data_IF_962985325487
#
_entry.id   IF_962985325487
#
_cell.length_a   1.000
_cell.length_b   1.000
_cell.length_c   1.000
_cell.angle_alpha   90.00
_cell.angle_beta   90.00
_cell.angle_gamma   90.00
#
_symmetry.space_group_name_H-M   'P 1'
#
loop_
_entity.id
_entity.type
_entity.pdbx_description
1 polymer ?
#
# COMPACT_ATOMS: atom_id res chain seq x y z
N UNK A 1 -36.72 19.18 45.71
CA UNK A 1 -35.25 19.02 45.65
C UNK A 1 -35.19 18.20 44.55
N UNK A 2 -34.55 18.64 43.18
CA UNK A 2 -34.60 17.82 42.24
C UNK A 2 -33.40 17.04 41.59
N UNK A 3 -32.89 15.85 41.67
CA UNK A 3 -32.30 14.95 41.42
C UNK A 3 -32.34 13.93 39.75
N UNK A 4 -31.91 14.76 38.77
CA UNK A 4 -31.75 14.04 37.32
C UNK A 4 -30.99 13.40 37.24
N UNK A 5 -31.20 11.50 37.18
CA UNK A 5 -30.00 11.02 36.91
C UNK A 5 -29.18 11.13 35.28
N UNK A 6 -27.91 11.34 35.22
CA UNK A 6 -27.46 11.51 33.84
C UNK A 6 -26.94 10.47 33.66
N UNK A 7 -26.67 10.46 32.18
CA UNK A 7 -26.77 9.18 31.43
C UNK A 7 -25.62 8.72 31.38
N UNK A 8 -25.05 7.95 31.00
CA UNK A 8 -23.43 7.47 30.79
C UNK A 8 -22.90 7.75 29.42
N UNK A 9 -22.28 8.57 29.23
CA UNK A 9 -21.77 8.65 27.71
C UNK A 9 -20.81 7.66 27.08
N UNK A 10 -21.43 6.99 26.12
CA UNK A 10 -20.86 6.04 25.52
C UNK A 10 -19.79 6.35 24.71
N UNK A 11 -18.08 6.20 25.42
CA UNK A 11 -17.01 6.19 24.77
C UNK A 11 -17.40 5.89 23.33
N UNK A 12 -16.87 6.79 22.23
CA UNK A 12 -16.82 6.24 21.09
C UNK A 12 -15.53 5.71 21.07
N UNK A 13 -15.15 4.39 20.48
CA UNK A 13 -14.48 3.18 19.92
C UNK A 13 -13.73 4.16 18.89
N UNK A 14 -12.24 4.66 18.93
CA UNK A 14 -11.77 4.94 17.84
C UNK A 14 -11.32 3.40 17.09
N UNK A 15 -11.95 3.46 16.12
CA UNK A 15 -11.59 2.62 15.02
C UNK A 15 -10.08 2.79 14.74
N UNK A 16 -8.67 2.05 15.36
CA UNK A 16 -7.66 1.92 15.29
C UNK A 16 -7.65 1.60 13.41
N UNK A 17 -7.29 2.23 12.43
CA UNK A 17 -7.07 1.94 11.28
C UNK A 17 -5.78 1.06 11.33
N UNK A 18 -6.23 -0.29 10.37
CA UNK A 18 -5.19 -1.33 10.19
C UNK A 18 -4.01 -0.89 9.93
N UNK A 19 -3.01 -1.05 10.50
CA UNK A 19 -2.21 -0.41 9.80
C UNK A 19 -1.32 -1.21 8.46
N UNK A 20 -1.47 -0.24 7.27
CA UNK A 20 -0.86 -0.61 6.12
C UNK A 20 0.21 -1.66 6.08
N UNK A 21 -0.16 -2.82 6.20
CA UNK A 21 0.48 -3.68 6.13
C UNK A 21 2.07 -3.73 4.30
N UNK A 22 2.66 -3.89 4.60
CA UNK A 22 3.77 -3.24 3.64
C UNK A 22 3.08 -4.85 2.48
N UNK A 23 2.42 -3.65 1.35
CA UNK A 23 2.14 -4.46 0.44
C UNK A 23 2.65 -5.02 -0.34
N UNK A 24 2.74 -6.34 -0.75
CA UNK A 24 3.81 -7.05 -2.05
C UNK A 24 3.07 -6.50 -3.16
N UNK A 25 3.98 -5.92 -3.77
CA UNK A 25 3.66 -5.70 -5.48
C UNK A 25 3.02 -6.84 -6.23
N UNK A 26 2.12 -7.06 -7.23
CA UNK A 26 1.68 -7.60 -7.47
C UNK A 26 2.27 -8.23 -9.23
N UNK A 27 2.56 -9.63 -9.42
CA UNK A 27 3.38 -9.78 -10.99
C UNK A 27 2.49 -8.76 -12.01
N UNK A 28 1.54 -8.65 -12.09
CA UNK A 28 1.29 -7.77 -13.06
C UNK A 28 1.52 -6.38 -12.57
N UNK A 29 1.81 -5.90 -11.66
CA UNK A 29 2.19 -4.22 -11.70
C UNK A 29 3.66 -4.68 -11.63
N UNK A 30 4.54 -5.20 -11.43
CA UNK A 30 5.85 -5.65 -11.76
C UNK A 30 6.11 -6.06 -13.54
N UNK A 31 5.60 -6.44 -14.30
CA UNK A 31 5.12 -6.90 -15.71
C UNK A 31 4.98 -5.12 -16.03
N UNK A 32 3.95 -4.51 -15.99
CA UNK A 32 3.89 -2.99 -16.38
C UNK A 32 5.23 -2.62 -16.18
N UNK A 33 5.47 -2.34 -15.08
CA UNK A 33 6.45 -1.47 -15.05
C UNK A 33 7.41 -1.82 -15.42
N UNK A 34 8.08 -3.00 -15.55
CA UNK A 34 9.49 -3.57 -16.03
C UNK A 34 9.15 -3.46 -18.10
N UNK A 35 7.55 -3.12 -18.51
CA UNK A 35 7.32 -2.99 -20.01
C UNK A 35 7.89 -1.48 -20.10
N UNK A 36 6.83 -0.47 -19.86
CA UNK A 36 7.40 0.85 -19.20
C UNK A 36 8.98 1.59 -19.43
N UNK A 37 9.94 1.00 -18.38
CA UNK A 37 11.48 0.68 -18.12
C UNK A 37 12.18 0.37 -19.34
N UNK A 38 11.36 -1.02 -20.06
CA UNK A 38 11.71 -1.51 -21.34
C UNK A 38 11.57 -0.55 -23.08
N UNK A 39 10.77 0.19 -22.47
CA UNK A 39 10.09 1.34 -23.37
C UNK A 39 11.44 2.67 -23.22
N UNK A 40 11.67 3.23 -22.16
CA UNK A 40 12.07 4.08 -21.58
C UNK A 40 14.19 3.68 -22.34
N UNK A 41 14.14 2.65 -22.04
CA UNK A 41 15.88 2.03 -22.38
C UNK A 41 15.76 1.24 -23.97
N UNK A 42 15.43 1.28 -24.86
CA UNK A 42 15.21 0.15 -25.73
C UNK A 42 16.15 -0.73 -25.89
N UNK A 43 16.99 -1.87 -26.05
CA UNK A 43 17.70 -2.90 -25.83
C UNK A 43 18.20 -3.16 -24.19
N UNK A 44 17.43 -2.80 -23.09
CA UNK A 44 17.85 -2.50 -22.07
C UNK A 44 17.40 -3.98 -22.02
N UNK A 45 18.13 -5.55 -21.08
CA UNK A 45 17.70 -7.09 -20.84
C UNK A 45 16.42 -6.95 -19.91
N UNK A 46 15.28 -7.81 -20.24
CA UNK A 46 14.11 -7.79 -20.03
C UNK A 46 14.13 -8.77 -18.53
N UNK A 47 14.88 -9.21 -18.34
CA UNK A 47 14.97 -9.79 -17.11
C UNK A 47 15.30 -8.57 -15.97
N UNK A 48 16.66 -7.67 -16.25
CA UNK A 48 17.24 -6.29 -15.98
C UNK A 48 15.86 -5.58 -15.38
N UNK A 49 15.26 -5.32 -16.47
CA UNK A 49 14.04 -4.33 -16.46
C UNK A 49 12.97 -4.91 -14.90
N UNK A 50 12.81 -6.66 -14.72
CA UNK A 50 11.71 -6.66 -14.47
C UNK A 50 12.59 -6.91 -12.75
N UNK A 51 13.88 -7.11 -12.43
CA UNK A 51 13.98 -6.19 -11.28
C UNK A 51 13.97 -5.27 -10.74
N UNK A 52 14.90 -4.53 -11.39
CA UNK A 52 14.26 -2.96 -11.31
C UNK A 52 13.19 -2.72 -11.28
N UNK A 53 11.99 -3.57 -11.96
CA UNK A 53 10.53 -3.39 -11.48
C UNK A 53 10.33 -3.36 -10.16
N UNK A 54 10.73 -4.74 -9.39
CA UNK A 54 10.30 -5.35 -8.43
C UNK A 54 10.69 -4.80 -7.28
N UNK A 55 11.84 -4.05 -7.37
CA UNK A 55 12.42 -3.20 -6.29
C UNK A 55 12.01 -1.68 -6.36
N UNK A 56 11.59 -0.93 -6.90
CA UNK A 56 10.55 -0.20 -7.18
C UNK A 56 9.40 0.13 -6.71
N UNK A 57 8.76 -0.89 -6.54
CA UNK A 57 7.21 -1.42 -6.21
C UNK A 57 7.44 -2.06 -4.89
N UNK A 58 8.60 -2.55 -4.56
CA UNK A 58 8.41 -3.04 -3.24
C UNK A 58 8.80 -2.10 -2.00
N UNK A 59 7.71 -1.92 -1.16
CA UNK A 59 8.20 -0.75 -0.22
C UNK A 59 8.77 -0.98 0.65
N UNK A 60 9.79 0.38 0.72
CA UNK A 60 10.81 -0.10 2.57
C UNK A 60 11.24 -0.28 3.52
#
# INVERSE_FOLDING_TARGET
MTEKPSKPAAKRATQRKPGARRRKPTHSEISLRAYFIHLEEPGSDQFQNWLRAERELTPA
#
